data_IF_886502414480
#
_entry.id   IF_886502414480
#
_cell.length_a   1.000
_cell.length_b   1.000
_cell.length_c   1.000
_cell.angle_alpha   90.00
_cell.angle_beta   90.00
_cell.angle_gamma   90.00
#
_symmetry.space_group_name_H-M   'P 1'
#
loop_
_entity.id
_entity.type
_entity.pdbx_description
1 polymer ?
#
# COMPACT_ATOMS: atom_id res chain seq x y z
N UNK A 1 13.97 -5.27 15.00
CA UNK A 1 14.56 -4.20 15.27
C UNK A 1 14.02 -3.43 14.41
N UNK A 2 13.35 -2.06 14.62
CA UNK A 2 13.23 -1.21 13.59
C UNK A 2 14.20 -0.57 13.19
N UNK A 3 14.29 -0.31 11.77
CA UNK A 3 15.31 0.36 11.03
C UNK A 3 15.73 1.47 10.65
N UNK A 4 15.53 2.30 12.39
CA UNK A 4 15.22 4.06 12.14
C UNK A 4 16.32 4.66 11.14
N UNK A 5 17.41 4.49 10.82
CA UNK A 5 18.52 4.97 10.66
C UNK A 5 18.29 4.59 8.88
N UNK A 6 17.90 3.53 8.62
CA UNK A 6 17.98 3.39 7.10
C UNK A 6 16.36 4.06 6.21
N UNK A 7 15.66 3.52 7.16
CA UNK A 7 14.05 4.08 6.42
C UNK A 7 13.92 6.10 6.42
N UNK A 8 13.81 6.78 5.18
CA UNK A 8 13.94 7.73 5.25
C UNK A 8 12.43 8.08 5.66
N UNK A 9 11.35 6.96 5.54
CA UNK A 9 10.28 7.20 5.46
C UNK A 9 9.43 6.74 6.97
N UNK A 10 8.97 6.26 6.84
CA UNK A 10 7.60 5.96 8.16
C UNK A 10 8.12 4.11 8.98
N UNK A 11 7.80 3.47 7.37
CA UNK A 11 7.88 2.06 7.62
C UNK A 11 9.45 1.89 8.40
N UNK A 12 8.86 0.57 9.26
CA UNK A 12 10.40 0.15 9.95
C UNK A 12 10.47 -1.10 10.67
N UNK A 13 9.06 -2.16 10.73
CA UNK A 13 8.82 -2.92 11.66
C UNK A 13 8.84 -4.62 10.50
N UNK A 14 9.83 -4.97 10.09
CA UNK A 14 10.31 -6.06 9.51
C UNK A 14 11.56 -6.90 10.04
N UNK A 15 11.84 -7.32 11.32
CA UNK A 15 13.08 -7.54 11.85
C UNK A 15 13.87 -8.91 10.46
N UNK A 16 13.18 -9.33 10.24
CA UNK A 16 13.41 -10.91 9.31
C UNK A 16 14.01 -10.44 7.96
N UNK A 17 13.50 -9.09 7.44
CA UNK A 17 13.41 -8.86 5.61
C UNK A 17 13.46 -7.72 5.87
N UNK A 18 14.45 -6.96 4.66
CA UNK A 18 14.11 -5.92 4.27
C UNK A 18 12.62 -5.25 4.04
N UNK A 19 12.44 -3.51 4.64
CA UNK A 19 11.12 -3.37 4.75
C UNK A 19 11.50 -2.83 2.69
N UNK A 20 10.00 -2.71 2.39
CA UNK A 20 9.98 -1.54 0.88
C UNK A 20 9.64 -0.38 1.34
N UNK A 21 10.45 0.37 1.65
CA UNK A 21 10.10 1.98 2.33
C UNK A 21 9.91 3.06 0.79
N UNK A 22 9.48 2.44 0.00
CA UNK A 22 9.17 2.75 -1.67
C UNK A 22 8.26 3.75 -1.36
N UNK A 23 7.86 5.16 -1.91
CA UNK A 23 6.96 6.06 -2.05
C UNK A 23 7.09 6.28 -3.32
N UNK A 24 5.33 6.33 -3.29
CA UNK A 24 5.03 6.86 -5.08
C UNK A 24 4.11 7.53 -4.68
N UNK A 25 4.46 8.68 -5.72
CA UNK A 25 3.85 9.93 -5.40
C UNK A 25 3.20 10.10 -7.18
N UNK A 26 1.93 10.31 -7.43
CA UNK A 26 1.09 10.65 -8.47
C UNK A 26 -0.06 12.05 -8.39
N UNK A 27 0.64 13.02 -9.30
CA UNK A 27 -0.24 14.02 -9.32
C UNK A 27 -1.22 14.19 -10.65
N UNK A 28 -2.23 14.30 -10.16
CA UNK A 28 -3.43 14.72 -11.60
C UNK A 28 -3.59 16.19 -11.47
N UNK A 29 -3.09 16.64 -12.78
CA UNK A 29 -3.71 18.54 -13.00
C UNK A 29 -4.49 18.47 -13.88
N UNK A 30 -5.10 19.52 -13.89
CA UNK A 30 -6.23 19.86 -15.22
C UNK A 30 -5.07 20.32 -16.39
N UNK A 31 -5.38 19.51 -17.44
CA UNK A 31 -4.96 19.76 -19.02
C UNK A 31 -4.69 21.77 -19.38
N UNK A 32 -5.98 22.05 -18.89
CA UNK A 32 -5.99 23.45 -19.44
C UNK A 32 -5.23 24.20 -18.58
N UNK A 33 -5.14 24.25 -17.49
CA UNK A 33 -4.67 25.46 -16.30
C UNK A 33 -3.33 24.96 -15.53
N UNK A 34 -3.15 23.84 -15.42
CA UNK A 34 -2.37 23.13 -14.50
C UNK A 34 -2.69 22.83 -13.23
N UNK A 35 -3.78 23.11 -12.96
CA UNK A 35 -3.91 23.15 -11.21
C UNK A 35 -4.02 21.79 -11.00
N UNK A 36 -3.45 21.70 -9.88
CA UNK A 36 -3.28 20.16 -9.14
C UNK A 36 -5.33 19.90 -8.79
N UNK A 37 -5.28 18.63 -9.29
CA UNK A 37 -6.74 18.27 -9.06
C UNK A 37 -6.98 16.96 -8.10
N UNK A 38 -5.62 16.63 -7.83
CA UNK A 38 -5.20 15.42 -6.68
C UNK A 38 -4.19 15.08 -6.79
N UNK A 39 -3.69 14.41 -5.37
CA UNK A 39 -2.71 14.14 -5.29
C UNK A 39 -2.79 12.20 -4.91
N UNK A 40 -1.89 11.33 -5.42
CA UNK A 40 -2.08 9.77 -4.74
C UNK A 40 -0.68 9.72 -4.70
N UNK A 41 -0.82 8.82 -3.28
CA UNK A 41 0.09 8.63 -2.08
C UNK A 41 0.32 6.92 -2.69
N UNK A 42 0.89 6.71 -3.33
CA UNK A 42 1.24 4.99 -2.54
C UNK A 42 2.37 4.41 -1.51
N UNK A 43 1.77 3.88 -0.22
CA UNK A 43 3.05 3.60 0.00
C UNK A 43 2.33 2.20 0.93
N UNK A 44 3.87 1.35 1.42
CA UNK A 44 3.63 0.03 1.84
C UNK A 44 3.94 -0.04 3.55
N UNK A 45 2.22 0.45 4.37
CA UNK A 45 2.32 0.40 5.40
C UNK A 45 1.76 0.50 6.43
N UNK A 46 0.81 -0.47 7.10
CA UNK A 46 0.16 -0.54 7.86
C UNK A 46 -0.68 0.29 8.70
N UNK A 47 -1.65 0.64 8.59
CA UNK A 47 -2.19 1.98 9.79
C UNK A 47 -2.18 1.87 10.99
N UNK A 48 -1.54 1.31 11.86
CA UNK A 48 -1.36 0.53 12.61
C UNK A 48 -0.16 1.59 14.18
N UNK A 49 -0.55 2.90 14.02
CA UNK A 49 0.62 2.85 14.90
C UNK A 49 -0.75 2.85 16.35
N UNK A 50 -1.85 3.56 15.95
CA UNK A 50 -3.01 3.23 17.05
C UNK A 50 -3.33 1.64 17.38
N UNK A 51 -3.65 1.57 19.02
CA UNK A 51 -4.69 0.37 18.77
C UNK A 51 -5.63 -0.14 19.71
N UNK A 52 -5.94 -0.54 20.18
CA UNK A 52 -6.78 -0.95 21.17
C UNK A 52 -7.08 -0.10 22.44
N UNK A 53 -5.94 0.48 22.90
CA UNK A 53 -6.19 1.71 23.87
C UNK A 53 -6.58 2.68 23.56
N UNK A 54 -6.63 3.31 22.33
CA UNK A 54 -7.28 4.31 21.36
C UNK A 54 -8.70 4.15 21.34
N UNK A 55 -9.25 4.77 22.17
CA UNK A 55 -10.81 5.29 21.98
C UNK A 55 -11.30 6.54 21.20
N UNK A 56 -10.82 7.14 20.47
CA UNK A 56 -10.97 7.83 19.34
C UNK A 56 -11.32 7.13 18.21
N UNK A 57 -12.19 8.17 17.02
CA UNK A 57 -11.86 7.64 15.79
C UNK A 57 -11.04 8.77 14.79
N UNK A 58 -10.05 7.28 14.42
CA UNK A 58 -8.80 7.98 13.56
C UNK A 58 -8.35 6.78 12.37
N UNK A 59 -7.86 8.15 11.29
CA UNK A 59 -7.46 7.53 10.51
C UNK A 59 -5.76 7.09 10.15
N UNK A 60 -5.58 7.17 11.94
CA UNK A 60 -4.17 7.07 11.64
C UNK A 60 -3.17 7.99 11.44
N UNK A 61 -1.59 7.19 10.66
CA UNK A 61 -1.06 8.49 10.04
C UNK A 61 -1.29 9.21 8.61
N UNK A 62 -2.20 8.12 7.93
CA UNK A 62 -2.65 8.48 7.05
C UNK A 62 -3.34 10.18 6.83
N UNK A 63 -4.15 9.64 7.76
CA UNK A 63 -4.86 11.50 8.00
C UNK A 63 -3.93 12.85 8.04
N UNK A 64 -3.13 12.95 9.30
CA UNK A 64 -2.36 13.81 9.02
C UNK A 64 -1.27 13.88 8.06
N UNK A 65 -0.88 12.97 7.24
CA UNK A 65 -0.67 13.31 5.85
C UNK A 65 -1.09 13.91 4.94
N UNK A 66 -2.46 13.41 5.00
CA UNK A 66 -3.46 13.60 3.84
C UNK A 66 -3.61 15.43 4.07
N UNK A 67 -3.70 15.55 5.33
CA UNK A 67 -4.04 17.15 6.11
C UNK A 67 -3.72 17.97 5.66
N UNK A 68 -1.98 17.49 5.69
CA UNK A 68 -0.82 18.23 5.31
C UNK A 68 -0.46 18.56 3.47
N UNK A 69 -0.91 17.54 2.97
CA UNK A 69 -0.68 17.96 1.51
C UNK A 69 -1.73 18.26 0.81
N UNK A 70 -3.31 18.19 0.95
CA UNK A 70 -4.08 19.10 0.68
C UNK A 70 -4.25 20.76 1.20
N UNK A 71 -3.87 21.16 2.31
CA UNK A 71 -3.53 22.51 2.88
C UNK A 71 -2.16 22.67 1.76
N UNK A 72 -1.53 22.19 1.90
CA UNK A 72 -0.35 22.81 0.39
C UNK A 72 -0.45 22.48 -0.53
N UNK A 73 -1.23 22.12 -1.06
CA UNK A 73 -1.48 21.75 -2.80
C UNK A 73 -3.05 22.44 -2.99
N UNK A 74 -3.67 22.32 -2.29
CA UNK A 74 -5.22 22.52 -2.21
C UNK A 74 -6.31 22.02 -3.22
N UNK A 75 -5.70 20.53 -3.21
CA UNK A 75 -6.38 19.61 -3.72
C UNK A 75 -6.80 18.33 -2.80
N UNK A 76 -7.30 17.59 -2.78
CA UNK A 76 -7.64 16.38 -2.33
C UNK A 76 -6.51 15.15 -2.45
N UNK A 77 -5.97 14.80 -1.55
CA UNK A 77 -5.08 13.92 -1.46
C UNK A 77 -5.28 11.98 -1.02
N UNK A 78 -5.64 11.32 -2.21
CA UNK A 78 -6.16 9.92 -1.56
C UNK A 78 -4.50 8.98 -1.37
N UNK A 79 -4.47 8.24 -0.24
CA UNK A 79 -3.89 6.96 -0.03
C UNK A 79 -4.21 6.47 -0.54
N UNK A 80 -2.91 5.39 -0.79
CA UNK A 80 -2.90 3.63 -1.84
C UNK A 80 -2.48 2.87 -0.49
N UNK A 81 -2.75 2.35 -0.11
CA UNK A 81 -2.35 1.19 0.69
C UNK A 81 -1.30 0.56 -0.06
N UNK A 82 -0.10 -0.18 -0.24
CA UNK A 82 0.20 -0.83 -0.42
C UNK A 82 0.69 -2.10 -0.16
N UNK A 83 1.62 -2.64 -1.06
CA UNK A 83 1.21 -4.53 -0.24
C UNK A 83 2.02 -4.40 1.29
N UNK A 84 1.69 -4.39 1.87
CA UNK A 84 2.05 -4.10 3.24
C UNK A 84 1.54 -4.96 4.09
N UNK A 85 1.54 -6.50 3.85
CA UNK A 85 1.13 -7.77 4.85
C UNK A 85 2.13 -7.85 5.83
N UNK A 86 3.57 -7.53 5.56
CA UNK A 86 4.45 -7.64 6.14
C UNK A 86 5.48 -6.55 7.25
N UNK A 87 4.72 -4.95 6.50
CA UNK A 87 5.17 -4.33 7.10
C UNK A 87 4.17 -3.39 7.79
N UNK A 88 4.41 -2.45 8.49
CA UNK A 88 3.85 -1.43 10.21
C UNK A 88 4.69 -0.43 10.27
N UNK A 89 3.99 0.77 10.68
CA UNK A 89 5.16 1.51 11.62
C UNK A 89 5.95 1.54 12.49
N UNK A 90 6.98 2.16 12.11
CA UNK A 90 8.40 1.83 13.31
C UNK A 90 7.70 2.11 14.61
N UNK A 91 6.80 3.03 14.99
CA UNK A 91 6.57 3.05 16.22
C UNK A 91 4.83 2.62 15.55
N UNK A 92 4.37 1.52 16.29
CA UNK A 92 3.07 1.21 16.22
C UNK A 92 2.30 0.30 17.77
N UNK A 93 1.15 0.40 17.95
CA UNK A 93 0.29 -0.16 18.88
C UNK A 93 0.27 0.53 19.96
N UNK A 94 0.46 1.91 19.38
CA UNK A 94 0.31 2.91 21.11
C UNK A 94 -1.07 2.83 21.16
N UNK A 95 -1.24 4.28 21.73
CA UNK A 95 -2.72 4.65 22.32
C UNK A 95 -2.48 6.26 22.27
N UNK A 96 -1.26 6.84 21.79
CA UNK A 96 -1.01 8.37 21.72
C UNK A 96 -1.31 9.09 20.05
N UNK A 97 -2.62 10.12 19.56
CA UNK A 97 -2.61 10.07 18.42
C UNK A 97 -1.48 10.82 18.18
N UNK A 98 -0.73 11.46 19.09
CA UNK A 98 0.37 12.73 18.74
C UNK A 98 1.62 11.90 17.74
N UNK A 99 1.63 10.37 17.94
CA UNK A 99 2.40 9.73 17.52
C UNK A 99 1.94 9.17 15.85
N UNK A 100 0.65 8.90 15.89
CA UNK A 100 0.35 8.96 14.32
C UNK A 100 0.20 10.18 13.35
N UNK A 101 0.56 11.06 14.08
CA UNK A 101 0.23 12.23 13.59
C UNK A 101 1.66 12.83 13.09
N UNK A 102 2.48 12.74 13.72
CA UNK A 102 3.86 12.81 13.87
C UNK A 102 4.44 12.01 12.38
N UNK A 103 3.94 10.64 12.29
CA UNK A 103 4.38 9.80 11.54
C UNK A 103 3.85 10.15 9.77
N UNK A 104 2.57 10.95 9.71
CA UNK A 104 1.26 11.18 8.88
C UNK A 104 2.35 12.46 8.49
N UNK A 105 2.75 13.26 8.88
CA UNK A 105 3.09 14.59 8.85
C UNK A 105 5.07 14.18 8.19
N UNK A 106 5.35 13.40 8.95
CA UNK A 106 6.93 12.90 8.12
C UNK A 106 6.92 12.52 7.19
N UNK A 107 5.90 11.50 6.55
CA UNK A 107 5.64 10.80 5.22
C UNK A 107 5.16 12.20 4.24
N UNK A 108 3.71 12.80 4.90
CA UNK A 108 3.07 14.11 3.82
C UNK A 108 4.68 15.20 3.89
N UNK A 109 5.44 15.11 4.48
CA UNK A 109 6.67 15.93 3.76
C UNK A 109 7.51 15.21 2.67
N UNK A 110 7.44 14.25 3.04
CA UNK A 110 8.41 13.62 1.68
C UNK A 110 7.61 13.59 0.44
N UNK A 111 6.51 13.40 0.66
CA UNK A 111 5.43 13.58 -0.61
C UNK A 111 5.56 14.86 -1.07
N UNK A 112 5.75 16.18 -0.10
CA UNK A 112 5.60 17.50 -0.65
C UNK A 112 7.41 17.55 -1.26
N UNK A 113 8.01 16.91 -0.92
CA UNK A 113 9.68 17.17 -1.06
C UNK A 113 9.62 16.37 -2.68
N UNK A 114 8.69 15.43 -2.80
CA UNK A 114 8.61 15.00 -4.16
C UNK A 114 8.26 15.48 -4.73
N UNK A 115 7.13 16.21 -4.86
CA UNK A 115 6.52 16.96 -5.60
C UNK A 115 7.25 18.49 -5.88
N UNK A 116 7.67 18.95 -5.31
CA UNK A 116 8.61 20.29 -5.50
C UNK A 116 9.99 19.62 -6.47
N UNK A 117 10.56 18.27 -6.55
CA UNK A 117 11.59 18.00 -6.75
C UNK A 117 10.96 17.92 -8.01
N UNK A 118 10.26 17.83 -8.53
CA UNK A 118 9.23 17.69 -9.84
C UNK A 118 10.03 18.91 -10.80
N UNK A 119 10.72 19.01 -12.31
CA UNK A 119 10.62 20.12 -12.49
C UNK A 119 9.12 20.49 -12.95
N UNK A 120 8.85 21.59 -13.21
CA UNK A 120 7.82 22.46 -13.47
C UNK A 120 7.62 21.71 -14.89
N UNK A 121 6.58 20.59 -14.70
CA UNK A 121 6.06 19.84 -15.77
C UNK A 121 6.62 19.76 -16.99
N UNK A 122 6.54 20.62 -17.37
CA UNK A 122 7.05 20.85 -19.14
C UNK A 122 8.03 21.40 -19.16
N UNK A 123 9.46 21.54 -18.62
CA UNK A 123 11.07 22.04 -18.80
C UNK A 123 11.68 21.49 -19.73
N UNK A 124 12.31 21.68 -20.67
CA UNK A 124 13.19 21.02 -21.82
C UNK A 124 14.97 21.58 -21.40
N UNK A 125 15.66 21.14 -21.02
CA UNK A 125 16.72 22.20 -20.48
C UNK A 125 17.68 21.60 -21.57
N UNK A 126 17.83 22.74 -22.48
CA UNK A 126 19.17 23.24 -23.67
C UNK A 126 20.26 23.52 -22.93
N UNK A 127 21.72 22.43 -23.05
CA UNK A 127 23.02 23.08 -23.31
C UNK A 127 23.08 24.13 -23.95
N UNK A 128 23.80 24.85 -23.87
CA UNK A 128 24.30 26.61 -24.68
C UNK A 128 25.21 26.79 -23.96
N UNK A 129 26.57 26.72 -25.39
CA UNK A 129 27.66 27.61 -24.83
C UNK A 129 27.56 28.86 -24.56
N UNK A 130 28.13 29.76 -24.28
CA UNK A 130 27.90 30.84 -24.27
C UNK A 130 29.04 31.33 -23.86
N UNK A 131 30.00 32.26 -24.31
CA UNK A 131 30.84 32.97 -23.70
C UNK A 131 32.04 31.47 -23.07
N UNK A 132 32.33 30.34 -23.37
CA UNK A 132 32.70 29.29 -23.20
C UNK A 132 32.53 28.96 -21.92
N UNK A 133 31.34 29.21 -21.30
CA UNK A 133 30.59 28.80 -20.27
C UNK A 133 29.42 27.73 -20.74
N UNK A 134 29.00 25.80 -20.46
CA UNK A 134 27.93 25.98 -20.51
C UNK A 134 26.88 26.48 -19.83
N UNK A 135 25.62 26.47 -20.27
CA UNK A 135 24.38 27.01 -19.67
C UNK A 135 23.14 25.86 -19.57
N UNK A 136 22.31 25.45 -18.96
CA UNK A 136 20.99 25.14 -18.95
C UNK A 136 20.11 26.17 -19.00
N UNK A 137 19.63 26.41 -20.07
CA UNK A 137 18.09 26.91 -20.28
C UNK A 137 17.15 26.01 -20.57
N UNK A 138 16.03 26.23 -19.46
CA UNK A 138 15.14 25.60 -19.38
C UNK A 138 13.83 26.32 -20.18
N UNK A 139 13.56 25.42 -21.42
CA UNK A 139 12.04 25.86 -22.15
C UNK A 139 10.83 24.65 -21.44
N UNK A 140 9.66 25.83 -22.11
CA UNK A 140 8.59 24.95 -21.80
C UNK A 140 8.32 24.08 -22.77
N UNK A 141 8.23 22.81 -22.29
CA UNK A 141 8.02 21.45 -22.90
C UNK A 141 6.33 21.14 -22.88
N UNK A 142 5.67 20.75 -24.65
CA UNK A 142 4.37 19.97 -24.14
C UNK A 142 4.91 18.81 -23.10
N UNK A 143 3.26 18.63 -22.44
CA UNK A 143 3.30 17.25 -21.71
C UNK A 143 3.50 16.00 -22.88
N UNK A 144 4.47 15.32 -23.09
CA UNK A 144 4.62 14.23 -23.81
C UNK A 144 3.77 12.98 -23.02
N UNK A 145 2.66 13.25 -22.83
CA UNK A 145 1.50 12.50 -22.17
C UNK A 145 1.05 11.08 -23.28
N UNK A 146 1.08 9.83 -22.28
CA UNK A 146 0.28 8.63 -22.87
C UNK A 146 -1.13 9.05 -22.47
N UNK A 147 -1.80 9.10 -23.17
CA UNK A 147 -3.43 9.07 -23.04
C UNK A 147 -4.17 7.93 -22.63
N UNK A 148 -3.60 7.04 -22.70
CA UNK A 148 -3.98 5.26 -22.34
C UNK A 148 -4.47 5.34 -20.84
N UNK A 149 -5.78 5.34 -20.83
CA UNK A 149 -6.66 5.38 -19.69
C UNK A 149 -7.50 3.30 -19.58
N UNK A 150 -7.02 3.23 -19.30
CA UNK A 150 -7.62 1.22 -19.32
C UNK A 150 -7.78 0.84 -17.86
N UNK A 151 -8.83 -0.06 -17.82
CA UNK A 151 -9.31 -0.91 -16.89
C UNK A 151 -9.72 -2.23 -17.18
N UNK A 152 -9.31 -3.20 -16.29
CA UNK A 152 -9.11 -4.72 -16.39
C UNK A 152 -9.74 -5.17 -15.08
N UNK A 153 -10.80 -5.81 -14.77
CA UNK A 153 -10.75 -7.05 -14.12
C UNK A 153 -10.61 -8.63 -14.60
N UNK A 154 -10.33 -9.10 -13.82
CA UNK A 154 -9.70 -10.58 -14.07
C UNK A 154 -10.25 -11.21 -12.49
N UNK A 155 -9.69 -12.63 -12.07
CA UNK A 155 -9.51 -13.49 -11.12
C UNK A 155 -7.92 -14.48 -11.37
N UNK A 156 -7.73 -14.58 -10.51
CA UNK A 156 -6.52 -15.33 -9.97
C UNK A 156 -7.02 -16.46 -8.92
N UNK A 157 -6.70 -18.06 -9.37
CA UNK A 157 -7.67 -19.02 -8.65
C UNK A 157 -6.91 -19.36 -7.38
N UNK A 158 -6.81 -18.93 -6.04
CA UNK A 158 -6.16 -19.37 -5.24
C UNK A 158 -6.12 -20.53 -4.37
N UNK A 159 -5.33 -21.85 -4.17
CA UNK A 159 -5.21 -23.08 -3.48
C UNK A 159 -5.87 -22.60 -2.35
N UNK A 160 -7.07 -23.02 -1.34
CA UNK A 160 -7.33 -22.51 0.08
C UNK A 160 -6.68 -24.09 0.66
N UNK A 161 -6.57 -23.81 2.25
CA UNK A 161 -6.05 -24.39 3.26
C UNK A 161 -6.74 -25.53 3.34
N UNK A 162 -6.88 -26.88 3.54
CA UNK A 162 -7.34 -27.44 4.51
C UNK A 162 -8.09 -26.46 5.65
N UNK A 163 -9.46 -27.04 6.12
CA UNK A 163 -10.62 -26.25 7.01
C UNK A 163 -11.04 -27.02 7.23
N UNK A 164 -11.77 -26.28 8.81
CA UNK A 164 -13.22 -26.57 9.27
C UNK A 164 -14.41 -26.19 8.44
N UNK A 165 -15.62 -27.35 8.62
CA UNK A 165 -16.71 -26.74 8.29
C UNK A 165 -17.04 -25.66 8.78
N UNK A 166 -17.68 -24.26 8.25
CA UNK A 166 -18.43 -23.14 8.96
C UNK A 166 -19.03 -23.26 10.19
N UNK A 167 -20.11 -24.53 10.71
CA UNK A 167 -20.12 -24.99 11.54
C UNK A 167 -19.92 -25.16 12.59
N UNK A 168 -18.70 -25.69 12.02
CA UNK A 168 -17.73 -26.04 13.47
C UNK A 168 -16.94 -24.74 13.91
N UNK A 169 -16.10 -24.26 12.80
CA UNK A 169 -16.23 -22.55 14.09
C UNK A 169 -16.57 -21.73 14.27
N UNK A 170 -18.10 -21.85 13.71
CA UNK A 170 -18.97 -20.73 14.99
C UNK A 170 -19.41 -21.62 16.31
N UNK A 171 -19.12 -23.32 16.23
CA UNK A 171 -19.52 -23.74 17.72
C UNK A 171 -17.90 -23.61 18.25
N UNK A 172 -16.94 -23.66 17.92
CA UNK A 172 -15.88 -23.22 18.37
C UNK A 172 -15.89 -21.66 19.32
N UNK A 173 -16.22 -20.54 18.09
CA UNK A 173 -16.22 -19.06 18.26
C UNK A 173 -17.04 -18.85 19.75
N UNK A 174 -18.41 -20.11 20.10
CA UNK A 174 -19.07 -19.81 20.58
C UNK A 174 -18.81 -20.63 22.35
N UNK A 175 -17.91 -21.58 21.68
CA UNK A 175 -17.56 -22.31 23.07
C UNK A 175 -16.13 -21.10 23.87
N UNK A 176 -15.76 -20.22 23.18
CA UNK A 176 -14.49 -19.80 23.43
C UNK A 176 -14.41 -18.95 24.34
N UNK A 177 -14.29 -18.59 25.50
CA UNK A 177 -14.58 -17.60 26.66
C UNK A 177 -12.85 -16.68 26.40
N UNK A 178 -11.90 -17.47 25.85
CA UNK A 178 -10.41 -16.43 25.89
C UNK A 178 -10.48 -15.04 24.67
N UNK A 179 -10.32 -14.26 24.89
CA UNK A 179 -11.11 -12.81 24.26
C UNK A 179 -10.18 -12.91 23.32
N UNK A 180 -8.56 -13.10 23.33
CA UNK A 180 -7.92 -13.00 22.08
C UNK A 180 -8.20 -14.21 20.62
N UNK A 181 -7.89 -15.12 21.55
CA UNK A 181 -8.30 -16.57 20.22
C UNK A 181 -9.69 -16.47 20.13
N UNK A 182 -10.60 -16.28 20.62
CA UNK A 182 -12.38 -15.29 20.14
C UNK A 182 -12.12 -14.79 19.01
N UNK A 183 -11.24 -13.71 19.26
CA UNK A 183 -11.24 -12.72 17.92
C UNK A 183 -10.79 -13.31 17.17
N UNK A 184 -9.62 -13.82 16.70
CA UNK A 184 -9.05 -14.94 16.07
C UNK A 184 -9.82 -15.56 15.12
N UNK A 185 -10.59 -16.36 15.77
CA UNK A 185 -11.44 -17.73 15.62
C UNK A 185 -12.78 -16.77 14.77
N UNK A 186 -13.15 -15.35 15.25
CA UNK A 186 -14.40 -14.77 14.29
C UNK A 186 -13.74 -14.27 13.65
N UNK A 187 -12.46 -13.58 13.09
CA UNK A 187 -11.86 -13.24 11.91
C UNK A 187 -11.58 -14.28 10.93
N UNK A 188 -10.99 -15.35 11.30
CA UNK A 188 -11.30 -16.57 10.66
C UNK A 188 -12.41 -16.84 9.74
N UNK A 189 -13.57 -16.82 10.83
CA UNK A 189 -14.49 -17.25 9.94
C UNK A 189 -15.49 -16.16 9.47
N UNK A 190 -14.74 -14.91 8.97
CA UNK A 190 -15.34 -13.84 8.61
C UNK A 190 -14.47 -13.85 7.29
N UNK A 191 -13.08 -14.31 7.12
CA UNK A 191 -12.56 -14.50 6.12
C UNK A 191 -13.17 -15.90 4.96
N UNK A 192 -13.47 -17.00 6.04
CA UNK A 192 -13.55 -18.36 5.22
C UNK A 192 -15.20 -17.93 4.87
N UNK A 193 -16.05 -16.92 5.06
CA UNK A 193 -17.25 -16.63 4.53
C UNK A 193 -17.13 -16.10 3.00
N UNK A 194 -15.72 -15.25 3.23
CA UNK A 194 -15.84 -14.74 1.66
C UNK A 194 -15.22 -15.61 1.08
N UNK A 195 -13.68 -16.34 1.47
CA UNK A 195 -13.42 -17.16 0.04
C UNK A 195 -14.16 -18.46 0.19
N UNK A 196 -15.12 -18.77 0.55
CA UNK A 196 -15.66 -19.89 0.17
C UNK A 196 -15.44 -20.85 0.67
N UNK A 197 -16.22 -22.41 0.10
CA UNK A 197 -16.11 -23.49 0.73
C UNK A 197 -15.45 -24.55 0.11
N UNK A 198 -15.11 -24.40 -1.07
CA UNK A 198 -14.27 -25.08 -1.75
C UNK A 198 -12.64 -25.66 -1.03
N UNK A 199 -12.03 -25.98 -2.54
CA UNK A 199 -10.77 -26.22 -2.62
C UNK A 199 -9.71 -24.87 -3.33
N UNK A 200 -10.04 -24.26 -3.85
CA UNK A 200 -10.16 -23.31 -4.57
C UNK A 200 -11.05 -22.21 -4.22
N UNK A 201 -10.11 -20.98 -4.41
CA UNK A 201 -10.99 -19.53 -4.62
C UNK A 201 -10.45 -18.74 -5.40
N UNK A 202 -11.39 -18.27 -6.40
CA UNK A 202 -11.50 -17.07 -7.21
C UNK A 202 -11.02 -16.01 -6.90
N UNK A 203 -9.88 -15.10 -6.69
CA UNK A 203 -9.72 -13.86 -5.63
C UNK A 203 -9.80 -12.86 -7.43
N UNK A 204 -10.80 -11.70 -7.48
CA UNK A 204 -10.69 -10.51 -8.29
C UNK A 204 -9.21 -9.97 -8.04
N UNK A 205 -8.87 -9.55 -9.16
CA UNK A 205 -7.58 -8.39 -9.48
C UNK A 205 -7.86 -7.23 -10.97
N UNK A 206 -7.53 -6.48 -10.21
CA UNK A 206 -8.13 -5.01 -10.79
C UNK A 206 -6.54 -4.44 -11.29
N UNK A 207 -6.76 -4.32 -13.30
CA UNK A 207 -5.49 -3.52 -13.34
C UNK A 207 -5.75 -1.91 -14.17
N UNK A 208 -5.43 -1.27 -13.67
CA UNK A 208 -5.42 0.40 -13.96
C UNK A 208 -4.39 1.11 -14.72
N UNK A 209 -4.11 1.01 -16.36
CA UNK A 209 -3.34 1.81 -16.84
C UNK A 209 -3.69 3.11 -16.92
N UNK A 210 -2.78 4.20 -16.64
CA UNK A 210 -2.72 5.90 -16.27
C UNK A 210 -1.88 6.31 -17.32
N UNK A 211 -1.65 6.30 -18.26
CA UNK A 211 -0.42 6.57 -19.40
C UNK A 211 0.92 5.70 -18.98
N UNK A 212 1.85 5.77 -18.69
CA UNK A 212 2.57 4.89 -18.67
C UNK A 212 2.50 4.18 -17.42
N UNK A 213 1.44 4.64 -16.25
CA UNK A 213 1.66 4.10 -14.75
C UNK A 213 1.03 2.98 -14.60
N UNK A 214 1.20 1.80 -13.97
CA UNK A 214 0.32 0.75 -13.20
C UNK A 214 -0.58 0.63 -12.09
N UNK A 215 -1.20 0.54 -11.79
CA UNK A 215 -2.36 0.10 -10.52
C UNK A 215 -2.81 -1.07 -10.60
N UNK A 216 -1.93 -1.97 -9.61
CA UNK A 216 -2.81 -3.40 -9.61
C UNK A 216 -3.21 -3.46 -8.51
N UNK A 217 -4.46 -4.03 -8.09
CA UNK A 217 -5.21 -4.09 -6.77
C UNK A 217 -5.92 -5.45 -6.57
N UNK A 218 -6.02 -5.71 -5.44
CA UNK A 218 -6.56 -7.02 -5.21
C UNK A 218 -7.22 -6.74 -3.78
N UNK A 219 -8.28 -7.67 -3.19
CA UNK A 219 -8.61 -7.93 -1.75
C UNK A 219 -7.86 -8.32 -0.54
N UNK A 220 -7.05 -8.43 -0.80
CA UNK A 220 -5.88 -9.19 0.21
C UNK A 220 -4.56 -8.86 0.98
N UNK A 221 -4.12 -8.59 2.12
CA UNK A 221 -2.89 -8.66 2.74
C UNK A 221 -1.70 -9.05 1.97
N UNK A 222 -0.98 -8.64 0.65
CA UNK A 222 -0.26 -9.53 0.36
C UNK A 222 1.14 -8.85 0.65
N UNK A 223 2.36 -9.49 0.94
CA UNK A 223 3.37 -9.22 1.75
C UNK A 223 4.06 -8.17 0.44
N UNK A 224 5.32 -7.58 0.77
CA UNK A 224 5.89 -6.51 0.33
C UNK A 224 7.06 -7.48 -1.35
N UNK A 225 7.35 -8.54 -0.79
CA UNK A 225 7.84 -9.01 -2.03
C UNK A 225 6.86 -8.57 -3.47
N UNK A 226 5.49 -8.92 -3.62
CA UNK A 226 4.57 -8.92 -4.53
C UNK A 226 4.95 -7.83 -5.17
N UNK A 227 4.97 -6.57 -4.55
CA UNK A 227 5.16 -5.20 -5.11
C UNK A 227 6.47 -5.10 -5.75
N UNK A 228 7.44 -5.58 -5.05
CA UNK A 228 8.75 -5.50 -5.12
C UNK A 228 9.24 -6.10 -6.89
N UNK A 229 8.42 -7.44 -6.95
CA UNK A 229 8.04 -8.21 -7.91
C UNK A 229 7.39 -7.47 -9.25
N UNK A 230 6.85 -7.25 -9.07
CA UNK A 230 5.27 -6.62 -10.11
C UNK A 230 6.51 -5.31 -10.25
N UNK A 231 7.02 -4.57 -9.94
CA UNK A 231 8.17 -2.73 -10.37
C UNK A 231 9.05 -3.47 -11.08
N UNK A 232 9.99 -4.58 -10.81
CA UNK A 232 10.88 -5.44 -11.17
C UNK A 232 10.28 -5.84 -12.60
N UNK A 233 9.29 -6.71 -13.10
CA UNK A 233 9.04 -6.85 -14.47
C UNK A 233 8.67 -5.89 -15.08
N UNK A 234 8.00 -4.77 -14.67
CA UNK A 234 6.78 -3.87 -15.08
C UNK A 234 7.95 -2.75 -15.45
N UNK A 235 9.38 -2.93 -15.03
CA UNK A 235 9.93 -1.69 -15.57
C UNK A 235 9.91 -1.21 -16.92
N UNK A 236 10.42 -0.46 -16.91
CA UNK A 236 10.44 1.07 -16.98
C UNK A 236 9.54 1.72 -16.41
N UNK A 237 7.82 1.04 -15.80
CA UNK A 237 6.80 1.40 -16.06
C UNK A 237 6.76 1.76 -13.82
N UNK A 238 6.27 2.94 -13.82
CA UNK A 238 5.87 2.46 -12.46
C UNK A 238 4.76 2.11 -12.06
N UNK A 239 4.35 1.25 -11.06
CA UNK A 239 3.29 0.41 -10.52
C UNK A 239 3.16 0.41 -9.03
N UNK A 240 2.00 0.64 -8.41
CA UNK A 240 1.05 1.25 -7.67
C UNK A 240 0.50 -0.52 -7.65
N UNK A 241 0.70 -1.08 -6.27
CA UNK A 241 0.14 -2.59 -5.71
C UNK A 241 -0.67 -1.92 -4.56
N UNK A 242 -2.12 -1.72 -4.74
CA UNK A 242 -3.16 -1.87 -3.30
C UNK A 242 -3.65 -3.24 -3.18
N UNK A 243 -3.21 -3.49 -1.66
CA UNK A 243 -3.94 -3.84 -1.13
C UNK A 243 -5.01 -3.87 -0.19
N UNK A 244 -6.09 -4.92 0.08
CA UNK A 244 -7.88 -4.85 0.90
C UNK A 244 -8.63 -3.66 -0.67
N UNK A 245 -8.45 -4.17 -1.36
CA UNK A 245 -9.37 -3.39 -2.57
C UNK A 245 -10.39 -3.88 -2.91
N UNK A 246 -11.47 -3.20 -2.58
CA UNK A 246 -13.11 -3.62 -2.52
C UNK A 246 -13.35 -4.73 -1.53
N UNK A 247 -12.62 -5.31 -0.24
CA UNK A 247 -13.42 -5.81 0.22
C UNK A 247 -11.74 -6.55 0.91
N UNK A 248 -11.83 -7.02 1.87
CA UNK A 248 -10.77 -7.96 2.75
C UNK A 248 -11.01 -9.52 2.46
N UNK A 249 -9.97 -10.61 1.84
CA UNK A 249 -9.52 -11.89 1.67
C UNK A 249 -8.76 -12.81 2.54
N UNK A 250 -8.31 -11.73 3.65
CA UNK A 250 -6.37 -12.32 4.50
C UNK A 250 -5.14 -12.02 3.57
N UNK A 251 -4.28 -12.54 4.35
CA UNK A 251 -2.79 -12.86 4.34
C UNK A 251 -2.17 -13.23 2.54
N UNK A 252 -1.86 -12.87 2.15
CA UNK A 252 -0.97 -13.37 1.29
C UNK A 252 0.95 -13.41 1.83
N UNK A 253 1.40 -14.54 2.94
CA UNK A 253 2.67 -14.42 3.12
C UNK A 253 3.43 -15.03 1.63
N UNK A 254 4.66 -15.02 2.12
CA UNK A 254 5.70 -16.05 1.20
C UNK A 254 5.59 -17.48 1.58
N UNK A 255 5.73 -18.31 0.74
CA UNK A 255 5.64 -19.71 1.32
C UNK A 255 6.31 -20.52 1.90
N UNK A 256 7.44 -20.21 2.23
CA UNK A 256 8.79 -20.28 3.36
C UNK A 256 8.03 -19.67 4.29
N UNK A 257 7.51 -18.92 4.89
CA UNK A 257 6.54 -18.33 5.86
C UNK A 257 5.95 -19.06 6.37
N UNK A 258 5.20 -20.01 5.61
CA UNK A 258 4.17 -21.44 5.94
C UNK A 258 4.54 -22.46 7.07
N UNK A 259 6.32 -22.18 7.17
CA UNK A 259 7.03 -23.16 8.55
C UNK A 259 6.70 -22.50 9.43
N UNK A 260 6.94 -21.16 9.60
CA UNK A 260 7.00 -20.07 10.97
C UNK A 260 5.36 -19.85 11.29
N UNK A 261 5.71 -19.78 12.78
CA UNK A 261 4.50 -19.59 13.64
C UNK A 261 3.86 -18.29 13.45
N UNK A 262 3.64 -17.71 12.60
CA UNK A 262 2.85 -16.65 12.11
C UNK A 262 1.67 -16.04 11.94
N UNK A 263 1.26 -14.73 12.65
CA UNK A 263 0.02 -14.63 12.61
C UNK A 263 -1.01 -14.42 11.50
N UNK A 264 -0.38 -13.87 10.34
CA UNK A 264 -0.65 -13.97 8.99
C UNK A 264 -0.99 -15.26 8.21
N UNK A 265 0.11 -16.05 8.60
CA UNK A 265 0.20 -17.41 8.01
C UNK A 265 -0.98 -18.21 9.09
N UNK A 266 -1.62 -17.58 9.82
CA UNK A 266 -2.75 -18.55 11.38
C UNK A 266 -4.07 -18.12 10.29
N UNK A 267 -3.77 -17.22 10.30
CA UNK A 267 -5.36 -16.17 9.39
C UNK A 267 -5.55 -16.31 8.13
N UNK A 268 -4.66 -16.40 7.33
CA UNK A 268 -5.09 -16.70 5.68
C UNK A 268 -5.38 -17.99 5.71
N UNK A 269 -6.81 -18.19 4.97
CA UNK A 269 -7.42 -19.39 4.17
C UNK A 269 -6.35 -20.06 3.23
N UNK A 270 -5.57 -19.40 2.05
CA UNK A 270 -4.99 -19.40 1.09
C UNK A 270 -3.50 -20.40 1.55
N UNK A 271 -3.45 -21.55 0.87
CA UNK A 271 -2.24 -22.52 0.89
C UNK A 271 -1.21 -21.79 0.36
N UNK A 272 -0.05 -22.58 0.96
CA UNK A 272 1.56 -21.75 0.35
C UNK A 272 1.56 -22.12 -1.04
N UNK A 273 2.31 -20.72 -1.34
CA UNK A 273 2.72 -20.48 -2.79
C UNK A 273 1.61 -19.78 -3.40
N UNK A 274 0.84 -18.58 -2.98
CA UNK A 274 -0.30 -18.15 -3.23
C UNK A 274 -0.43 -17.05 -3.44
N UNK A 275 1.01 -16.22 -2.95
CA UNK A 275 1.53 -15.03 -3.22
C UNK A 275 2.51 -15.03 -4.36
N UNK A 276 3.13 -16.10 -4.85
CA UNK A 276 4.37 -16.28 -6.28
C UNK A 276 3.51 -16.83 -7.59
#
# INVERSE_FOLDING_TARGET
MPRPAESRHIVGWNPAEPADDTLLVGRVIAADSGRALATLVNYACHPTTLAAENRLLSPDFPGAMRELIETATGAPCLFLQGASGDLGPAAQHGSDPAVADRLGRRLGHAVLATLESWPDALHEVDEVVESGAPLGIAHPRPPAGSSVLRATQSSVDFPLKPHEAIADSEAALHACTDRALRERLWRQRAVRRIVGNGTISAQPLWLWRLGEAAIVAHPNEAYSPLQIELRRLLAPHPVAVLNVTNGYAGYLPPRDHYTRNQYSVWVTPFAAGSLE
#
